data_IF_514822529396
#
_entry.id   IF_514822529396
#
_cell.length_a   1.000
_cell.length_b   1.000
_cell.length_c   1.000
_cell.angle_alpha   90.00
_cell.angle_beta   90.00
_cell.angle_gamma   90.00
#
_symmetry.space_group_name_H-M   'P 1'
#
loop_
_entity.id
_entity.type
_entity.pdbx_description
1 polymer ?
#
# COMPACT_ATOMS: atom_id res chain seq x y z
N UNK A 1 -5.89 -13.62 -27.32
CA UNK A 1 -5.48 -13.65 -25.93
C UNK A 1 -4.99 -15.35 -26.08
N UNK A 2 -4.50 -15.35 -25.69
CA UNK A 2 -4.14 -17.19 -26.01
C UNK A 2 -4.63 -18.09 -24.76
N UNK A 3 -5.27 -19.17 -24.74
CA UNK A 3 -5.59 -19.95 -23.61
C UNK A 3 -4.87 -20.15 -22.62
N UNK A 4 -3.82 -20.30 -22.96
CA UNK A 4 -2.96 -20.35 -21.50
C UNK A 4 -2.56 -19.34 -20.69
N UNK A 5 -3.10 -17.78 -21.52
CA UNK A 5 -3.00 -16.27 -20.46
C UNK A 5 -4.34 -16.36 -19.64
N UNK A 6 -5.21 -17.24 -20.15
CA UNK A 6 -6.05 -17.24 -19.65
C UNK A 6 -6.27 -18.07 -18.80
N UNK A 7 -5.96 -19.32 -18.75
CA UNK A 7 -5.46 -19.94 -17.50
C UNK A 7 -4.35 -19.77 -16.45
N UNK A 8 -3.83 -18.88 -16.57
CA UNK A 8 -2.99 -18.70 -15.58
C UNK A 8 -3.39 -17.24 -15.13
N UNK A 9 -4.41 -16.08 -15.72
CA UNK A 9 -4.81 -14.78 -14.97
C UNK A 9 -5.32 -15.17 -13.56
N UNK A 10 -4.48 -13.99 -12.80
CA UNK A 10 -5.58 -14.20 -11.32
C UNK A 10 -6.79 -12.46 -11.57
N UNK A 11 -7.13 -12.71 -10.19
CA UNK A 11 -8.00 -11.48 -10.45
C UNK A 11 -7.38 -10.30 -10.91
N UNK A 12 -6.03 -10.04 -10.15
CA UNK A 12 -5.53 -8.78 -10.88
C UNK A 12 -5.15 -8.26 -12.48
N UNK A 13 -5.56 -9.55 -13.18
CA UNK A 13 -4.98 -9.49 -14.88
C UNK A 13 -6.43 -9.76 -15.78
N UNK A 14 -7.17 -9.40 -14.96
CA UNK A 14 -9.06 -9.67 -15.28
C UNK A 14 -9.06 -8.20 -16.24
N UNK A 15 -9.70 -8.33 -17.58
CA UNK A 15 -9.52 -7.19 -18.35
C UNK A 15 -11.12 -6.17 -17.35
N UNK A 16 -10.49 -5.27 -17.84
CA UNK A 16 -11.26 -3.81 -17.21
C UNK A 16 -12.47 -3.34 -18.27
N UNK A 17 -13.53 -3.60 -17.94
CA UNK A 17 -14.87 -2.73 -18.42
C UNK A 17 -14.77 -1.62 -18.86
N UNK A 18 -15.55 -1.46 -19.80
CA UNK A 18 -14.73 0.33 -20.29
C UNK A 18 -15.72 1.44 -19.56
N UNK A 19 -14.49 2.09 -19.62
CA UNK A 19 -14.50 3.07 -18.86
C UNK A 19 -13.81 3.10 -17.54
N UNK A 20 -13.60 2.21 -17.09
CA UNK A 20 -12.71 1.60 -15.78
C UNK A 20 -11.26 1.34 -16.35
N UNK A 21 -10.53 2.44 -15.43
CA UNK A 21 -8.83 2.65 -15.06
C UNK A 21 -8.32 1.77 -13.85
N UNK A 22 -7.20 1.15 -14.31
CA UNK A 22 -6.41 0.63 -13.03
C UNK A 22 -5.46 1.72 -12.49
N UNK A 23 -5.67 1.54 -11.66
CA UNK A 23 -4.70 2.64 -10.23
C UNK A 23 -3.67 2.09 -9.54
N UNK A 24 -2.15 1.77 -9.87
CA UNK A 24 -1.66 1.79 -8.68
C UNK A 24 -0.43 2.77 -7.56
N UNK A 25 -0.81 2.53 -6.51
CA UNK A 25 -1.00 3.90 -6.01
C UNK A 25 -0.29 3.28 -4.28
N UNK A 26 0.01 4.53 -3.57
CA UNK A 26 0.25 3.60 -2.27
C UNK A 26 -0.12 5.63 -1.03
N UNK A 27 -1.30 4.84 -0.34
CA UNK A 27 -1.78 5.47 0.40
C UNK A 27 -0.86 6.58 1.51
N UNK A 28 -1.01 7.62 1.15
CA UNK A 28 -0.25 8.58 1.67
C UNK A 28 -1.41 9.64 2.68
N UNK A 29 -2.63 9.70 2.85
CA UNK A 29 -3.11 9.79 4.23
C UNK A 29 -4.71 9.80 3.93
N UNK A 30 -5.06 9.77 4.80
CA UNK A 30 -6.87 9.62 5.06
C UNK A 30 -7.12 10.51 5.00
N UNK A 31 -8.16 11.25 4.27
CA UNK A 31 -9.01 12.06 4.23
C UNK A 31 -10.06 12.08 4.80
N UNK A 32 -10.57 11.28 5.12
CA UNK A 32 -12.19 10.70 5.30
C UNK A 32 -12.10 9.35 5.46
N UNK A 33 -12.61 8.59 6.98
CA UNK A 33 -12.86 7.37 6.80
C UNK A 33 -13.73 7.19 7.80
N UNK A 34 -14.94 6.50 7.48
CA UNK A 34 -16.21 5.45 8.12
C UNK A 34 -16.48 4.25 8.34
N UNK A 35 -15.35 3.36 9.02
CA UNK A 35 -15.29 2.08 9.10
C UNK A 35 -16.47 0.92 9.87
N UNK A 36 -17.46 1.72 10.03
CA UNK A 36 -18.83 1.64 9.86
C UNK A 36 -19.55 0.71 8.85
N UNK A 37 -19.46 2.00 7.65
CA UNK A 37 -19.80 2.19 6.55
C UNK A 37 -19.05 1.44 5.47
N UNK A 38 -17.83 0.81 5.60
CA UNK A 38 -16.97 0.68 4.52
C UNK A 38 -16.59 1.66 3.50
N UNK A 39 -16.39 3.02 4.18
CA UNK A 39 -16.09 3.98 3.31
C UNK A 39 -15.06 4.74 3.66
N UNK A 40 -13.84 5.69 2.51
CA UNK A 40 -13.35 5.92 2.55
C UNK A 40 -12.72 7.11 1.91
N UNK A 41 -12.04 8.13 1.86
CA UNK A 41 -11.61 9.30 1.11
C UNK A 41 -10.41 9.19 1.36
N UNK A 42 -9.35 8.26 0.26
CA UNK A 42 -7.58 8.60 0.38
C UNK A 42 -7.05 9.31 -0.51
N UNK A 43 -5.95 9.80 0.07
CA UNK A 43 -4.85 11.10 -1.18
C UNK A 43 -3.91 9.27 -1.60
N UNK A 44 -3.31 8.96 -2.61
CA UNK A 44 -2.71 8.16 -3.29
C UNK A 44 -1.53 8.88 -3.61
N UNK A 45 -0.36 8.07 -3.59
CA UNK A 45 0.60 8.39 -4.27
C UNK A 45 0.85 7.68 -5.38
N UNK A 46 0.52 8.34 -6.94
CA UNK A 46 0.68 7.50 -8.12
C UNK A 46 2.52 7.58 -9.10
N UNK A 47 3.29 6.51 -8.79
CA UNK A 47 4.13 6.87 -10.04
C UNK A 47 3.94 7.60 -11.34
N UNK A 48 4.79 8.58 -11.33
CA UNK A 48 4.43 9.17 -12.77
C UNK A 48 3.24 10.66 -12.41
N UNK A 49 2.99 10.88 -11.51
CA UNK A 49 1.68 12.08 -11.51
C UNK A 49 2.53 12.74 -10.06
N UNK A 50 1.91 13.59 -10.53
CA UNK A 50 3.06 14.95 -9.40
C UNK A 50 2.00 15.39 -8.31
N UNK A 51 0.71 14.95 -8.35
CA UNK A 51 -0.61 15.51 -7.80
C UNK A 51 -0.75 14.75 -7.15
N UNK A 52 -1.28 14.15 -5.68
CA UNK A 52 -1.97 12.49 -5.46
C UNK A 52 -3.58 12.68 -6.05
N UNK A 53 -3.44 11.11 -6.24
CA UNK A 53 -5.02 10.95 -6.91
C UNK A 53 -5.91 10.87 -5.59
N UNK A 54 -6.83 11.27 -5.77
CA UNK A 54 -8.29 10.91 -4.73
C UNK A 54 -9.05 9.90 -4.99
N UNK A 55 -8.73 8.84 -3.90
CA UNK A 55 -9.67 7.71 -3.87
C UNK A 55 -11.08 7.43 -3.11
N UNK A 56 -11.82 7.25 -3.74
CA UNK A 56 -13.33 7.16 -2.94
C UNK A 56 -13.97 5.93 -2.96
N UNK A 57 -14.21 5.09 -1.88
CA UNK A 57 -15.12 4.14 -2.33
C UNK A 57 -14.81 3.37 -0.83
N UNK A 58 -15.19 1.82 -0.91
CA UNK A 58 -15.14 0.67 0.21
C UNK A 58 -13.64 0.52 0.21
N UNK A 59 -13.10 1.51 1.26
CA UNK A 59 -11.71 1.98 1.32
C UNK A 59 -11.04 2.20 2.74
N UNK A 60 -12.17 1.87 3.32
CA UNK A 60 -11.93 2.13 4.85
C UNK A 60 -11.05 0.78 5.89
N UNK A 61 -10.59 0.09 4.92
CA UNK A 61 -9.54 -0.65 5.59
C UNK A 61 -7.95 -0.38 5.23
N UNK A 62 -8.10 0.15 3.84
CA UNK A 62 -6.66 0.53 4.03
C UNK A 62 -5.88 1.75 4.82
N UNK A 63 -4.79 1.62 5.56
CA UNK A 63 -3.96 2.40 6.18
C UNK A 63 -2.71 3.44 5.35
N UNK A 64 -2.41 4.60 5.69
CA UNK A 64 -1.19 5.41 5.24
C UNK A 64 -0.16 4.03 4.89
N UNK A 65 0.57 4.22 4.09
CA UNK A 65 2.04 3.38 3.84
C UNK A 65 1.49 2.06 3.13
N UNK A 66 0.20 1.71 2.66
CA UNK A 66 0.01 0.59 1.81
C UNK A 66 -0.03 0.96 0.43
N UNK A 67 0.44 0.03 -0.53
CA UNK A 67 0.13 -0.31 -1.57
C UNK A 67 -0.99 -0.69 -1.96
N UNK A 68 -1.88 -0.03 -2.73
CA UNK A 68 -3.22 -0.88 -3.24
C UNK A 68 -3.04 -0.60 -4.94
N UNK A 69 -3.73 -1.08 -5.72
CA UNK A 69 -4.60 -1.75 -6.77
C UNK A 69 -5.91 -0.85 -6.58
N UNK A 70 -6.22 -0.27 -7.55
CA UNK A 70 -7.26 0.29 -7.11
C UNK A 70 -8.49 0.43 -8.69
N UNK A 71 -9.37 -0.27 -9.02
CA UNK A 71 -9.66 -0.55 -10.10
C UNK A 71 -10.98 0.75 -10.35
N UNK A 72 -11.49 1.30 -10.98
CA UNK A 72 -12.42 2.20 -10.35
C UNK A 72 -12.47 3.08 -12.26
N UNK A 73 -13.33 4.30 -11.74
CA UNK A 73 -13.83 5.52 -12.62
C UNK A 73 -13.50 6.53 -12.11
N UNK A 74 -13.03 7.42 -13.33
CA UNK A 74 -11.89 8.95 -12.67
C UNK A 74 -14.19 9.23 -12.83
N UNK A 75 -14.48 10.15 -11.56
CA UNK A 75 -15.65 11.15 -11.77
C UNK A 75 -15.18 12.49 -11.57
N UNK A 76 -15.91 14.08 -12.08
CA UNK A 76 -16.11 14.95 -11.28
C UNK A 76 -16.79 15.05 -10.23
N UNK A 77 -15.77 15.72 -9.59
CA UNK A 77 -17.11 16.02 -8.16
C UNK A 77 -16.62 18.04 -8.33
N UNK A 78 -17.61 18.95 -7.81
CA UNK A 78 -17.65 19.86 -8.15
C UNK A 78 -16.99 20.48 -7.35
N UNK A 79 -16.47 20.24 -5.68
CA UNK A 79 -15.62 20.86 -5.04
C UNK A 79 -14.68 20.37 -4.93
N UNK A 80 -14.25 18.79 -5.35
CA UNK A 80 -12.98 18.49 -4.78
C UNK A 80 -12.16 18.03 -6.83
N UNK A 81 -13.02 18.59 -7.67
CA UNK A 81 -12.36 18.47 -9.09
C UNK A 81 -12.28 16.84 -9.06
N UNK A 82 -11.45 15.82 -9.79
CA UNK A 82 -11.38 14.77 -10.48
C UNK A 82 -11.26 14.04 -9.19
N UNK A 83 -11.93 13.01 -8.99
CA UNK A 83 -11.65 11.67 -8.06
C UNK A 83 -11.74 10.69 -8.69
N UNK A 84 -11.18 9.54 -7.84
CA UNK A 84 -10.94 7.76 -8.51
C UNK A 84 -12.34 7.42 -7.21
N UNK A 85 -13.21 7.05 -8.15
CA UNK A 85 -14.31 5.98 -7.56
C UNK A 85 -14.11 4.92 -7.79
N UNK A 86 -13.94 3.92 -6.88
CA UNK A 86 -13.40 2.51 -6.19
C UNK A 86 -14.69 1.77 -6.92
N UNK A 87 -14.27 0.54 -7.54
CA UNK A 87 -15.33 -0.50 -7.80
C UNK A 87 -14.47 -1.46 -7.25
N UNK A 88 -12.91 -2.12 -7.08
CA UNK A 88 -12.65 -2.45 -6.74
C UNK A 88 -11.05 -2.11 -6.07
N UNK A 89 -10.69 -2.54 -4.84
CA UNK A 89 -9.53 -2.11 -4.24
C UNK A 89 -8.52 -3.57 -3.49
N UNK A 90 -7.65 -3.48 -4.55
CA UNK A 90 -6.90 -4.72 -4.02
C UNK A 90 -5.21 -4.78 -3.12
N UNK A 91 -5.52 -4.58 -1.84
CA UNK A 91 -4.25 -4.45 -1.37
C UNK A 91 -2.75 -5.35 -2.15
N UNK A 92 -1.85 -4.67 -2.01
CA UNK A 92 -0.72 -5.11 -2.81
C UNK A 92 0.78 -5.40 -1.56
N UNK A 93 1.48 -6.52 -2.27
CA UNK A 93 2.66 -6.46 -1.40
C UNK A 93 3.65 -5.17 -1.71
N UNK A 94 4.19 -4.50 -1.05
CA UNK A 94 5.62 -3.52 -1.65
C UNK A 94 6.44 -4.09 -2.26
N UNK A 95 6.91 -3.54 -3.54
CA UNK A 95 7.79 -3.92 -4.41
C UNK A 95 8.71 -3.21 -4.61
N UNK A 96 8.44 -1.96 -4.32
CA UNK A 96 9.14 -1.02 -4.88
C UNK A 96 9.85 -0.27 -4.08
N UNK A 97 11.00 -0.02 -3.52
CA UNK A 97 11.79 0.58 -2.63
C UNK A 97 11.03 1.65 -1.67
N UNK A 98 10.53 2.71 -2.34
CA UNK A 98 10.15 3.69 -2.07
C UNK A 98 8.03 3.05 -1.43
N UNK A 99 8.04 2.06 -1.99
CA UNK A 99 6.42 2.01 -1.44
C UNK A 99 7.01 0.75 0.13
N UNK A 100 8.23 0.00 0.06
CA UNK A 100 8.56 -0.44 1.08
C UNK A 100 9.05 0.40 2.52
N UNK A 101 9.32 1.53 2.21
CA UNK A 101 10.15 2.52 2.37
C UNK A 101 8.77 3.14 3.51
N UNK A 102 7.90 3.43 2.79
CA UNK A 102 6.85 4.11 3.64
C UNK A 102 6.07 2.61 3.93
N UNK A 103 5.70 1.87 3.29
CA UNK A 103 5.10 0.83 4.51
C UNK A 103 5.83 0.50 6.34
N UNK A 104 7.49 0.56 6.16
CA UNK A 104 7.72 -0.21 7.11
C UNK A 104 7.77 1.26 7.75
N UNK A 105 7.42 2.69 7.72
CA UNK A 105 7.47 4.26 8.35
C UNK A 105 6.44 4.15 9.47
N UNK A 106 5.49 3.06 8.89
CA UNK A 106 4.13 3.40 9.38
C UNK A 106 3.96 1.85 10.54
N UNK A 107 5.25 0.91 10.80
CA UNK A 107 4.97 0.11 11.45
C UNK A 107 5.38 0.48 12.95
N UNK A 108 5.08 -0.19 14.11
CA UNK A 108 5.55 0.39 15.07
C UNK A 108 6.60 -0.13 15.51
N UNK A 109 7.73 1.08 16.44
CA UNK A 109 8.65 1.06 16.74
C UNK A 109 9.77 1.58 15.29
N UNK A 110 9.27 1.81 14.43
CA UNK A 110 10.35 2.04 13.12
C UNK A 110 9.56 3.69 12.91
N UNK A 111 10.33 4.77 12.47
CA UNK A 111 9.70 5.88 12.06
C UNK A 111 10.49 5.62 10.38
N UNK A 112 9.87 6.81 10.05
CA UNK A 112 10.87 7.74 8.83
C UNK A 112 11.89 7.38 8.84
N UNK A 113 12.76 7.56 9.59
CA UNK A 113 14.43 7.55 9.45
C UNK A 113 14.86 6.31 9.60
N UNK A 114 14.11 5.16 10.70
CA UNK A 114 14.60 4.27 10.76
C UNK A 114 14.53 3.58 9.27
N UNK A 115 12.69 3.48 8.68
CA UNK A 115 12.48 2.46 7.75
C UNK A 115 13.45 2.92 6.33
N UNK A 116 14.18 4.28 6.27
CA UNK A 116 14.98 4.63 5.10
C UNK A 116 16.20 3.81 5.79
N UNK A 117 16.87 3.84 6.74
CA UNK A 117 17.88 3.12 7.05
C UNK A 117 18.04 1.82 6.58
N UNK A 118 16.64 1.09 7.52
CA UNK A 118 16.83 -0.41 6.65
C UNK A 118 16.58 -0.07 4.80
N UNK A 119 16.07 0.40 4.54
CA UNK A 119 15.60 0.33 3.42
C UNK A 119 17.65 0.10 1.87
N UNK A 120 17.85 1.61 2.32
CA UNK A 120 19.22 1.26 1.87
C UNK A 120 20.33 0.54 2.27
N UNK A 121 20.39 0.06 3.29
CA UNK A 121 20.78 -1.67 3.71
C UNK A 121 20.06 -3.01 2.72
N UNK A 122 18.83 -3.00 2.73
CA UNK A 122 18.55 -4.35 2.47
C UNK A 122 17.23 -4.00 1.34
N UNK A 123 16.81 -3.16 0.90
CA UNK A 123 16.60 -2.78 -0.34
C UNK A 123 15.21 -3.07 -0.32
N UNK A 124 14.53 -3.17 -1.82
CA UNK A 124 13.00 -3.63 -1.69
C UNK A 124 12.77 -4.42 -0.88
N UNK A 125 13.85 -5.61 -0.55
CA UNK A 125 13.44 -6.86 0.39
C UNK A 125 13.21 -7.07 1.73
N UNK A 126 13.65 -5.25 2.32
CA UNK A 126 13.57 -4.89 3.41
C UNK A 126 12.51 -5.56 4.56
N UNK A 127 11.82 -5.48 3.64
CA UNK A 127 9.52 -6.27 4.44
C UNK A 127 10.10 -7.84 4.64
N UNK A 128 10.39 -8.45 3.23
CA UNK A 128 10.99 -9.46 3.69
C UNK A 128 12.30 -10.43 4.69
N UNK A 129 13.28 -9.12 4.91
CA UNK A 129 13.83 -9.63 6.04
C UNK A 129 13.33 -9.58 7.20
N UNK A 130 12.72 -8.59 7.47
CA UNK A 130 11.77 -8.14 8.62
C UNK A 130 10.93 -9.48 9.15
N UNK A 131 10.44 -10.07 8.00
CA UNK A 131 9.81 -10.89 8.59
C UNK A 131 10.73 -12.41 8.67
N UNK A 132 11.12 -12.98 7.39
CA UNK A 132 12.01 -13.78 7.54
C UNK A 132 13.38 -13.91 8.09
N UNK A 133 13.73 -12.75 8.50
CA UNK A 133 15.56 -12.21 8.78
C UNK A 133 15.49 -11.12 10.07
N UNK A 134 14.54 -11.43 10.76
CA UNK A 134 14.28 -10.20 11.43
C UNK A 134 15.76 -9.59 12.50
N UNK A 135 16.78 -10.63 12.48
CA UNK A 135 17.83 -10.43 13.19
C UNK A 135 18.97 -9.61 12.13
N UNK A 136 19.12 -9.50 11.07
CA UNK A 136 19.22 -8.82 10.14
C UNK A 136 18.79 -7.15 10.24
N UNK A 137 17.62 -6.78 10.63
CA UNK A 137 17.19 -5.98 10.33
C UNK A 137 17.31 -5.02 12.08
N UNK A 138 17.58 -5.88 13.36
CA UNK A 138 18.01 -5.74 14.64
C UNK A 138 19.01 -5.01 14.22
N UNK A 139 20.25 -5.46 13.38
CA UNK A 139 21.37 -5.05 13.22
C UNK A 139 21.49 -3.67 13.33
N UNK A 140 20.63 -3.26 12.15
CA UNK A 140 21.00 -1.70 12.10
C UNK A 140 21.27 -0.56 13.09
N UNK A 141 22.06 0.19 12.90
CA UNK A 141 22.16 1.08 13.69
C UNK A 141 20.66 1.66 14.01
N UNK A 142 20.35 2.00 15.00
CA UNK A 142 18.93 2.72 15.72
C UNK A 142 17.97 2.04 15.66
N UNK A 143 17.89 0.54 15.26
CA UNK A 143 16.53 -0.70 15.25
C UNK A 143 17.11 -0.77 16.84
N UNK A 144 17.77 -1.75 16.71
CA UNK A 144 17.76 -3.07 18.45
C UNK A 144 16.95 -3.67 17.54
N UNK A 145 16.72 -4.64 18.83
CA UNK A 145 15.74 -6.11 19.01
C UNK A 145 14.72 -5.82 18.86
N UNK A 146 14.50 -4.87 20.36
CA UNK A 146 13.07 -4.65 20.47
C UNK A 146 12.13 -3.96 19.47
N UNK A 147 12.93 -3.01 18.34
CA UNK A 147 11.92 -2.31 17.66
C UNK A 147 12.03 -3.34 16.52
N UNK A 148 12.97 -3.82 15.94
CA UNK A 148 12.76 -5.32 15.39
C UNK A 148 11.41 -6.25 15.29
N UNK A 149 11.52 -6.33 16.90
CA UNK A 149 10.56 -7.52 17.33
C UNK A 149 9.09 -6.61 17.31
N UNK A 150 8.92 -5.50 17.66
CA UNK A 150 7.37 -4.59 17.49
C UNK A 150 6.93 -4.13 16.57
N UNK A 151 7.85 -4.22 15.61
CA UNK A 151 7.70 -3.93 13.76
C UNK A 151 6.91 -4.99 13.15
N UNK A 152 7.70 -6.17 13.71
CA UNK A 152 7.42 -7.43 13.30
C UNK A 152 5.86 -8.13 13.66
N UNK A 153 5.52 -7.83 14.63
CA UNK A 153 4.55 -7.79 15.77
C UNK A 153 3.18 -7.29 14.62
N UNK A 154 3.65 -5.81 14.83
CA UNK A 154 2.32 -4.98 13.75
C UNK A 154 2.24 -5.31 12.42
N UNK A 155 3.05 -5.67 11.47
CA UNK A 155 3.10 -6.27 10.48
C UNK A 155 2.66 -7.49 10.24
N UNK A 156 2.64 -8.53 10.98
CA UNK A 156 1.95 -9.65 10.97
C UNK A 156 0.24 -9.60 11.17
N UNK A 157 0.25 -8.59 12.80
CA UNK A 157 -1.08 -8.27 12.75
C UNK A 157 -1.65 -7.58 11.87
N UNK A 158 -1.13 -6.65 10.63
CA UNK A 158 -1.78 -6.29 9.61
C UNK A 158 -2.20 -7.23 8.81
N UNK A 159 -1.11 -8.26 8.69
CA UNK A 159 -1.73 -9.18 7.11
C UNK A 159 -2.89 -9.79 7.97
N UNK A 160 -3.03 -10.14 9.02
CA UNK A 160 -3.97 -11.18 9.87
C UNK A 160 -5.39 -10.64 9.49
N UNK A 161 -5.23 -9.19 9.54
CA UNK A 161 -6.55 -8.13 9.45
C UNK A 161 -7.08 -8.28 8.11
N UNK A 162 -6.72 -8.92 6.87
CA UNK A 162 -6.67 -8.62 5.62
C UNK A 162 -7.26 -9.82 5.49
#
# INVERSE_FOLDING_TARGET
>A
MSPEKLASATLDDLPLLDGQVQVDGIVSSQVFVSPEADFAVLRLDVAGQIRPVIAVGALAGLRIGETVRIIGRYEQHDRYGQRLRADQALPQTPESRLGVERYLSTLAGLGPELARRIVAELGPRALIALEEETFRVAQIKGVGKKRAQRALIDARARREER
#
